data_IF_995172351067
#
_entry.id   IF_995172351067
#
_cell.length_a   1.000
_cell.length_b   1.000
_cell.length_c   1.000
_cell.angle_alpha   90.00
_cell.angle_beta   90.00
_cell.angle_gamma   90.00
#
_symmetry.space_group_name_H-M   'P 1'
#
loop_
_entity.id
_entity.type
_entity.pdbx_description
1 polymer ?
#
# COMPACT_ATOMS: atom_id res chain seq x y z
N UNK A 1 4.81 42.40 -19.80
CA UNK A 1 4.10 41.54 -19.85
C UNK A 1 3.85 40.22 -21.46
N UNK A 2 4.73 40.61 -21.77
CA UNK A 2 4.66 39.56 -23.52
C UNK A 2 6.08 38.30 -23.23
N UNK A 3 7.16 38.64 -22.94
CA UNK A 3 8.05 38.22 -21.71
C UNK A 3 7.68 37.01 -20.92
N UNK A 4 7.15 37.60 -20.20
CA UNK A 4 6.22 36.64 -18.97
C UNK A 4 5.60 35.54 -19.29
N UNK A 5 4.23 36.05 -20.20
CA UNK A 5 3.70 34.66 -21.05
C UNK A 5 4.37 33.61 -21.58
N UNK A 6 5.81 33.86 -21.99
CA UNK A 6 6.59 32.93 -22.51
C UNK A 6 7.36 32.10 -21.42
N UNK A 7 7.52 32.67 -20.63
CA UNK A 7 7.88 31.70 -19.19
C UNK A 7 7.18 30.71 -18.69
N UNK A 8 5.80 31.46 -18.52
CA UNK A 8 4.87 30.57 -18.30
C UNK A 8 4.43 29.63 -18.73
N UNK A 9 4.36 30.04 -19.90
CA UNK A 9 4.71 28.67 -21.11
C UNK A 9 5.47 27.31 -21.07
N UNK A 10 6.83 27.77 -21.27
CA UNK A 10 8.22 27.02 -20.81
C UNK A 10 8.05 26.31 -19.71
N UNK A 11 7.09 26.97 -18.46
CA UNK A 11 7.38 26.54 -17.19
C UNK A 11 5.97 25.33 -17.11
N UNK A 12 5.32 25.75 -17.79
CA UNK A 12 3.87 24.49 -18.07
C UNK A 12 4.21 23.03 -18.63
N UNK A 13 5.11 24.12 -19.55
CA UNK A 13 5.58 22.38 -20.71
C UNK A 13 6.62 21.62 -19.85
N UNK A 14 7.42 21.89 -19.21
CA UNK A 14 8.53 21.47 -18.11
C UNK A 14 7.31 20.46 -17.38
N UNK A 15 6.41 21.19 -17.27
CA UNK A 15 5.49 20.53 -15.66
C UNK A 15 5.27 19.45 -16.39
N UNK A 16 4.74 19.36 -17.84
CA UNK A 16 3.51 18.48 -18.66
C UNK A 16 4.27 17.17 -19.13
N UNK A 17 5.51 17.66 -18.75
CA UNK A 17 7.12 16.89 -19.33
C UNK A 17 7.20 16.22 -18.15
N UNK A 18 7.14 16.43 -17.27
CA UNK A 18 8.05 15.68 -16.06
C UNK A 18 6.73 15.03 -15.63
N UNK A 19 5.24 15.40 -15.44
CA UNK A 19 4.38 14.39 -15.67
C UNK A 19 4.16 13.09 -16.39
N UNK A 20 4.32 13.96 -18.02
CA UNK A 20 4.01 12.29 -18.86
C UNK A 20 5.54 11.55 -19.08
N UNK A 21 6.08 11.79 -18.01
CA UNK A 21 7.51 11.47 -17.69
C UNK A 21 7.46 10.27 -16.70
N UNK A 22 6.60 10.96 -15.65
CA UNK A 22 5.95 10.31 -14.37
C UNK A 22 4.72 8.80 -14.54
N UNK A 23 4.44 9.06 -15.58
CA UNK A 23 3.26 7.98 -16.57
C UNK A 23 4.05 7.25 -17.16
N UNK A 24 4.90 7.37 -18.05
CA UNK A 24 5.65 6.63 -19.13
C UNK A 24 6.11 5.61 -17.91
N UNK A 25 6.94 5.51 -16.93
CA UNK A 25 7.42 4.45 -16.35
C UNK A 25 6.31 3.71 -15.49
N UNK A 26 5.58 3.77 -15.64
CA UNK A 26 4.29 3.08 -14.70
C UNK A 26 4.72 1.35 -14.84
N UNK A 27 5.19 0.51 -14.33
CA UNK A 27 4.93 -1.07 -14.76
C UNK A 27 3.64 -1.28 -15.05
N UNK A 28 3.61 -2.21 -16.03
CA UNK A 28 2.20 -2.62 -16.19
C UNK A 28 2.09 -3.41 -15.50
N UNK A 29 1.12 -3.26 -14.93
CA UNK A 29 0.61 -4.70 -13.72
C UNK A 29 0.14 -5.68 -14.69
N UNK A 30 0.63 -7.29 -14.75
CA UNK A 30 -0.11 -7.96 -15.31
C UNK A 30 -1.57 -8.44 -14.74
N UNK A 31 -2.04 -8.72 -16.03
CA UNK A 31 -3.78 -8.75 -15.85
C UNK A 31 -3.87 -10.46 -15.34
N UNK A 32 -3.39 -10.93 -14.12
CA UNK A 32 -3.59 -12.14 -13.69
C UNK A 32 -4.84 -12.27 -13.08
N UNK A 33 -5.29 -13.27 -14.24
CA UNK A 33 -7.08 -13.80 -14.11
C UNK A 33 -7.12 -14.38 -12.48
N UNK A 34 -6.41 -15.00 -12.17
CA UNK A 34 -6.15 -15.72 -10.99
C UNK A 34 -5.88 -15.20 -9.70
N UNK A 35 -5.74 -14.00 -9.40
CA UNK A 35 -4.67 -13.11 -8.20
C UNK A 35 -5.51 -13.08 -7.30
N UNK A 36 -4.90 -13.50 -6.14
CA UNK A 36 -5.40 -13.56 -4.60
C UNK A 36 -4.81 -12.60 -3.50
N UNK A 37 -5.69 -12.38 -2.76
CA UNK A 37 -5.55 -11.78 -1.29
C UNK A 37 -4.91 -12.50 -0.51
N UNK A 38 -3.72 -11.81 -0.01
CA UNK A 38 -3.10 -12.47 1.31
C UNK A 38 -3.17 -11.07 2.44
N UNK A 39 -3.28 -12.40 3.41
CA UNK A 39 -3.60 -11.42 4.97
C UNK A 39 -3.16 -11.71 6.22
N UNK A 40 -2.75 -10.40 6.75
CA UNK A 40 -1.81 -10.76 8.10
C UNK A 40 -2.05 -10.28 9.22
N UNK A 41 -3.22 -10.53 9.91
CA UNK A 41 -3.96 -9.86 11.12
C UNK A 41 -4.50 -10.98 11.91
N UNK A 42 -5.24 -10.73 13.29
CA UNK A 42 -5.78 -10.91 14.10
C UNK A 42 -6.76 -12.15 14.47
N UNK A 43 -7.18 -12.95 14.36
CA UNK A 43 -8.31 -13.72 14.65
C UNK A 43 -9.67 -13.82 14.11
N UNK A 44 -10.26 -12.63 14.88
CA UNK A 44 -11.22 -11.91 14.00
C UNK A 44 -11.19 -11.65 12.76
N UNK A 45 -10.18 -10.94 12.49
CA UNK A 45 -10.36 -9.71 10.85
C UNK A 45 -10.11 -11.22 10.24
N UNK A 46 -9.42 -12.23 10.30
CA UNK A 46 -8.84 -13.26 9.56
C UNK A 46 -10.15 -14.12 8.81
N UNK A 47 -10.73 -14.42 10.38
CA UNK A 47 -11.98 -15.33 10.44
C UNK A 47 -12.87 -14.37 9.60
N UNK A 48 -13.27 -13.10 9.43
CA UNK A 48 -14.14 -12.61 8.70
C UNK A 48 -13.78 -13.02 7.30
N UNK A 49 -12.98 -12.21 6.64
CA UNK A 49 -12.16 -12.53 5.58
C UNK A 49 -12.19 -13.78 4.47
N UNK A 50 -11.92 -15.18 5.81
CA UNK A 50 -12.52 -16.21 5.34
C UNK A 50 -14.08 -16.81 5.20
N UNK A 51 -14.53 -16.21 5.90
CA UNK A 51 -16.27 -16.43 5.74
C UNK A 51 -16.50 -15.53 4.23
N UNK A 52 -16.07 -14.75 4.01
CA UNK A 52 -16.33 -13.58 2.45
C UNK A 52 -15.64 -15.08 1.82
N UNK A 53 -15.09 -15.63 1.77
CA UNK A 53 -14.59 -16.72 0.73
C UNK A 53 -13.17 -15.93 0.10
N UNK A 54 -12.26 -15.49 0.68
CA UNK A 54 -10.90 -15.03 0.50
C UNK A 54 -9.55 -15.77 0.49
N UNK A 55 -10.07 -17.22 1.87
CA UNK A 55 -9.11 -18.16 2.05
C UNK A 55 -9.00 -19.29 0.86
N UNK A 56 -7.81 -19.28 0.49
CA UNK A 56 -6.77 -20.32 -0.21
C UNK A 56 -5.98 -21.03 0.58
N UNK A 57 -5.77 -22.20 0.16
CA UNK A 57 -5.02 -23.27 0.51
C UNK A 57 -4.40 -23.70 -0.53
N UNK A 58 -2.91 -23.46 -0.40
CA UNK A 58 -2.14 -23.98 -1.88
C UNK A 58 -1.76 -25.83 -2.02
N UNK A 59 -1.63 -26.39 -2.85
CA UNK A 59 -1.06 -27.93 -3.19
C UNK A 59 -0.28 -28.20 -2.23
N UNK A 60 0.71 -26.91 -1.54
CA UNK A 60 1.46 -27.30 -0.11
C UNK A 60 0.79 -27.39 1.24
N UNK A 61 -0.17 -26.93 0.98
CA UNK A 61 -1.02 -27.01 1.74
C UNK A 61 -0.71 -25.55 2.92
N UNK A 62 -0.09 -24.38 2.02
CA UNK A 62 0.08 -22.90 2.64
C UNK A 62 -1.01 -22.51 2.60
N UNK A 63 -1.38 -21.53 3.09
CA UNK A 63 -2.52 -21.00 3.61
C UNK A 63 -2.14 -19.25 2.88
N UNK A 64 -3.08 -18.29 2.20
CA UNK A 64 -2.74 -17.15 2.07
C UNK A 64 -2.82 -16.29 3.28
N UNK A 65 -2.95 -16.98 4.32
CA UNK A 65 -3.20 -15.84 5.33
C UNK A 65 -2.30 -16.38 6.92
N UNK A 66 -1.71 -15.21 7.78
CA UNK A 66 -1.06 -15.42 8.97
C UNK A 66 -1.93 -15.09 10.15
N UNK A 67 -2.30 -15.80 10.70
CA UNK A 67 -2.89 -15.29 12.26
C UNK A 67 -2.15 -14.93 12.99
N UNK A 68 -2.39 -13.58 13.28
CA UNK A 68 -1.44 -12.97 14.65
C UNK A 68 -2.15 -13.00 16.18
N UNK A 69 -1.47 -13.69 17.03
CA UNK A 69 -1.79 -13.67 18.07
C UNK A 69 -0.65 -13.36 18.98
N UNK A 70 -0.83 -13.01 20.60
CA UNK A 70 0.43 -12.93 21.49
C UNK A 70 1.66 -13.79 21.61
N UNK A 71 1.18 -14.87 21.07
CA UNK A 71 2.17 -16.10 20.93
C UNK A 71 2.65 -15.63 19.77
N UNK A 72 2.58 -14.88 18.75
CA UNK A 72 3.26 -14.95 17.58
C UNK A 72 4.49 -13.91 17.72
N UNK A 73 5.60 -14.48 17.08
CA UNK A 73 6.80 -13.35 17.11
C UNK A 73 6.89 -12.40 16.07
N UNK A 74 7.59 -11.40 15.70
CA UNK A 74 7.40 -10.37 15.13
C UNK A 74 8.54 -11.38 14.12
N UNK A 75 9.63 -11.97 13.84
CA UNK A 75 10.24 -13.47 13.16
C UNK A 75 8.68 -13.66 11.98
N UNK A 76 8.68 -14.27 12.79
CA UNK A 76 7.42 -14.88 11.89
C UNK A 76 6.31 -14.16 11.16
N UNK A 77 6.13 -12.60 11.42
CA UNK A 77 4.98 -12.37 10.86
C UNK A 77 6.42 -11.63 9.64
N UNK A 78 7.19 -10.87 9.84
CA UNK A 78 8.50 -10.51 8.89
C UNK A 78 8.99 -11.63 7.55
N UNK A 79 8.50 -13.08 8.13
CA UNK A 79 9.12 -14.18 7.08
C UNK A 79 7.52 -14.16 6.64
N UNK A 80 6.42 -14.14 7.19
CA UNK A 80 5.37 -13.91 6.06
C UNK A 80 5.29 -12.75 5.30
N UNK A 81 5.31 -11.98 5.64
CA UNK A 81 5.08 -10.48 5.08
C UNK A 81 5.97 -10.58 3.64
N UNK A 82 7.54 -11.71 3.83
CA UNK A 82 8.57 -11.65 2.74
C UNK A 82 7.53 -12.92 2.18
N UNK A 83 6.98 -13.68 2.42
CA UNK A 83 6.43 -14.65 1.59
C UNK A 83 5.70 -14.34 0.53
N UNK A 84 4.27 -13.32 1.14
CA UNK A 84 3.29 -12.81 0.63
C UNK A 84 3.92 -11.69 -0.81
N UNK A 85 4.77 -10.91 -0.03
CA UNK A 85 5.27 -9.93 -0.90
C UNK A 85 6.12 -10.78 -2.72
N UNK A 86 6.63 -11.77 -2.01
CA UNK A 86 7.34 -12.26 -3.69
C UNK A 86 6.39 -13.61 -4.27
N UNK A 87 5.65 -13.82 -3.68
CA UNK A 87 4.51 -14.69 -4.67
C UNK A 87 3.93 -13.75 -5.55
N UNK A 88 3.30 -14.44 -6.85
CA UNK A 88 3.20 -13.79 -8.32
C UNK A 88 2.26 -13.80 -7.59
N UNK A 89 1.02 -14.77 -7.45
CA UNK A 89 -0.19 -15.08 -7.63
C UNK A 89 -0.82 -14.03 -6.71
N UNK A 90 -0.51 -13.37 -5.42
CA UNK A 90 -0.77 -12.66 -4.76
C UNK A 90 -0.65 -10.88 -5.64
N UNK A 91 -1.97 -10.58 -5.52
CA UNK A 91 -2.30 -8.77 -6.22
C UNK A 91 -1.93 -8.17 -4.90
N UNK A 92 -2.52 -8.08 -3.24
CA UNK A 92 -2.67 -7.46 -2.24
C UNK A 92 -2.39 -8.12 -0.93
N UNK A 93 -1.87 -8.24 -0.24
CA UNK A 93 -1.61 -8.10 1.14
C UNK A 93 -2.61 -6.93 2.28
N UNK A 94 -3.55 -7.78 2.37
CA UNK A 94 -3.62 -6.62 3.83
C UNK A 94 -3.05 -7.19 5.08
N UNK A 95 -3.38 -6.05 5.79
CA UNK A 95 -1.94 -5.98 7.00
C UNK A 95 -2.79 -5.28 8.34
N UNK A 96 -3.10 -6.30 9.54
CA UNK A 96 -3.75 -5.00 10.52
C UNK A 96 -3.13 -3.93 10.58
N UNK A 97 -3.59 -2.69 10.88
CA UNK A 97 -2.37 -1.82 10.92
C UNK A 97 -1.32 -1.95 12.14
N UNK A 98 -1.84 -2.40 13.26
CA UNK A 98 -0.93 -2.62 14.63
C UNK A 98 -0.05 -3.55 14.15
N UNK A 99 0.00 -4.59 13.58
CA UNK A 99 0.93 -5.58 13.15
C UNK A 99 2.18 -4.80 11.77
N UNK A 100 1.26 -4.20 10.96
CA UNK A 100 2.11 -3.09 10.43
C UNK A 100 3.46 -2.74 10.42
N UNK A 101 2.91 -1.83 12.27
CA UNK A 101 3.47 -1.15 13.47
C UNK A 101 5.08 -1.93 13.55
N UNK A 102 4.64 -3.25 13.64
CA UNK A 102 5.68 -4.07 14.21
C UNK A 102 6.51 -4.21 13.07
N UNK A 103 6.52 -4.37 12.00
CA UNK A 103 7.23 -4.50 11.15
C UNK A 103 7.56 -3.18 10.41
N UNK A 104 7.19 -2.06 11.06
CA UNK A 104 7.03 -0.66 9.78
C UNK A 104 8.43 -0.60 8.90
N UNK A 105 9.64 -0.66 9.28
CA UNK A 105 10.76 -0.70 8.38
C UNK A 105 10.81 -1.73 7.49
N UNK A 106 10.06 -2.77 7.43
CA UNK A 106 9.60 -3.64 6.16
C UNK A 106 8.75 -3.37 5.13
N UNK A 107 7.36 -3.02 5.64
CA UNK A 107 6.38 -2.30 4.83
C UNK A 107 6.54 -1.04 4.10
N UNK A 108 7.58 -0.31 5.00
CA UNK A 108 7.92 1.10 4.11
C UNK A 108 9.18 1.10 3.44
N UNK A 109 10.07 0.30 3.60
CA UNK A 109 11.13 -0.16 2.36
C UNK A 109 10.88 -0.78 1.15
N UNK A 110 9.46 -1.63 0.86
CA UNK A 110 8.50 -2.06 -0.02
C UNK A 110 8.44 -0.93 -0.94
N UNK A 111 8.72 -1.42 -2.15
CA UNK A 111 8.70 -0.57 -3.20
C UNK A 111 8.51 -0.80 -4.55
N UNK A 112 7.78 -2.19 -4.56
CA UNK A 112 7.01 -2.51 -5.26
C UNK A 112 5.61 -2.36 -5.73
N UNK A 113 4.87 -1.84 -6.65
CA UNK A 113 3.36 -1.56 -6.64
C UNK A 113 2.58 -3.15 -6.86
N UNK A 114 2.81 -4.03 -7.03
CA UNK A 114 2.43 -5.31 -6.72
C UNK A 114 3.12 -6.30 -5.93
N UNK A 115 2.66 -7.09 -4.71
CA UNK A 115 1.38 -6.87 -4.64
C UNK A 115 1.19 -5.28 -3.85
N UNK A 116 -0.08 -5.00 -3.73
CA UNK A 116 -0.37 -3.94 -3.15
C UNK A 116 -0.37 -4.18 -1.89
N UNK A 117 0.00 -3.09 -0.77
CA UNK A 117 0.26 -3.14 0.58
C UNK A 117 -0.85 -2.62 1.11
N UNK A 118 -1.88 -2.86 1.68
CA UNK A 118 -3.22 -2.21 2.57
C UNK A 118 -3.23 -2.10 3.85
N UNK A 119 -2.91 -1.53 4.62
CA UNK A 119 -3.15 -1.34 6.23
C UNK A 119 -4.82 -1.07 6.33
N UNK A 120 -5.19 -2.07 7.29
CA UNK A 120 -6.79 -2.01 8.07
C UNK A 120 -7.08 -1.93 9.25
N UNK A 121 -7.81 -1.33 9.80
CA UNK A 121 -8.03 -1.34 11.31
C UNK A 121 -8.66 -3.23 11.69
N UNK A 122 -8.26 -3.22 12.99
CA UNK A 122 -8.64 -4.78 13.58
C UNK A 122 -9.79 -4.24 14.58
N UNK A 123 -10.46 -5.03 15.09
CA UNK A 123 -11.78 -5.70 16.19
C UNK A 123 -11.38 -4.17 17.52
N UNK A 124 -9.42 -4.43 17.77
CA UNK A 124 -9.43 -3.98 19.02
C UNK A 124 -8.55 -2.77 18.76
N UNK A 125 -8.29 -2.42 17.45
CA UNK A 125 -7.22 -1.75 17.63
C UNK A 125 -7.77 -0.75 15.96
N UNK A 126 -8.43 0.15 16.19
CA UNK A 126 -8.92 0.98 15.47
C UNK A 126 -7.74 1.92 14.80
N UNK A 127 -8.10 1.95 13.26
CA UNK A 127 -7.37 2.82 12.28
C UNK A 127 -6.70 3.90 13.09
N UNK A 128 -5.34 4.30 12.54
CA UNK A 128 -4.53 5.80 12.92
C UNK A 128 -4.06 6.10 12.05
N UNK A 129 -4.85 7.10 11.52
CA UNK A 129 -4.14 8.05 9.71
C UNK A 129 -2.88 8.59 9.60
N UNK A 130 -2.14 8.67 11.52
CA UNK A 130 -1.48 8.91 11.38
C UNK A 130 -0.13 8.67 11.04
N UNK A 131 -0.48 6.83 10.74
CA UNK A 131 0.96 5.92 10.74
C UNK A 131 0.46 5.32 9.43
N UNK A 132 -0.11 5.74 8.67
CA UNK A 132 0.06 5.60 7.26
C UNK A 132 0.86 5.60 6.74
N UNK A 133 1.71 4.99 5.69
CA UNK A 133 2.51 5.35 4.81
C UNK A 133 1.78 6.21 3.29
N UNK A 134 0.69 5.62 3.23
CA UNK A 134 -0.06 6.06 1.76
C UNK A 134 -0.13 7.23 2.15
N UNK A 135 -1.11 7.65 3.22
CA UNK A 135 -1.84 8.93 3.84
C UNK A 135 -0.54 10.24 4.06
N UNK A 136 0.50 9.54 4.76
CA UNK A 136 1.88 10.15 4.57
C UNK A 136 2.39 11.11 3.02
N UNK A 137 2.65 10.26 2.20
CA UNK A 137 2.89 10.77 0.55
C UNK A 137 1.70 11.34 0.20
N UNK A 138 0.42 11.00 0.52
CA UNK A 138 -1.19 12.08 0.14
C UNK A 138 -0.93 13.26 0.60
N UNK A 139 -0.43 13.52 1.94
CA UNK A 139 -0.64 14.98 3.25
C UNK A 139 0.52 15.88 2.27
N UNK A 140 1.75 15.49 1.66
CA UNK A 140 2.63 15.91 1.02
C UNK A 140 2.01 16.63 -0.35
N UNK A 141 1.29 15.72 -1.24
CA UNK A 141 0.84 16.46 -2.26
C UNK A 141 -0.37 17.22 -1.69
N UNK A 142 -1.09 17.19 -0.80
CA UNK A 142 -2.59 18.10 -0.01
C UNK A 142 -1.96 19.54 0.16
N UNK A 143 -0.68 19.46 0.95
CA UNK A 143 0.13 20.78 1.70
C UNK A 143 1.05 21.79 0.48
N UNK A 144 1.13 21.11 -1.16
CA UNK A 144 1.35 21.54 -1.80
C UNK A 144 0.13 23.01 -2.34
N UNK A 145 -0.86 22.26 -1.97
CA UNK A 145 -2.21 23.24 -3.07
C UNK A 145 -3.11 24.46 -1.77
N UNK A 146 -2.50 23.97 -0.71
CA UNK A 146 -2.79 25.53 0.41
C UNK A 146 -2.21 26.40 0.80
N UNK A 147 -1.31 27.05 -0.17
CA UNK A 147 -0.58 28.47 -0.30
C UNK A 147 -1.15 29.46 -1.19
N UNK A 148 -2.02 28.84 -1.97
CA UNK A 148 -2.27 30.11 -2.99
C UNK A 148 -3.69 30.22 -3.23
N UNK A 149 -4.66 30.60 -1.77
CA UNK A 149 -5.52 31.16 -1.57
C UNK A 149 -5.86 32.49 -0.54
N UNK A 150 -4.99 32.83 -0.19
CA UNK A 150 -5.14 34.21 0.97
C UNK A 150 -4.34 35.28 0.24
N UNK A 151 -4.93 35.87 -1.20
CA UNK A 151 -4.63 37.44 -0.75
C UNK A 151 -6.37 37.84 -2.24
N UNK A 152 -7.05 37.87 -1.10
CA UNK A 152 -8.26 39.01 -1.77
C UNK A 152 -8.32 40.35 -0.52
#
# INVERSE_FOLDING_TARGET
AFVQNEEDKAHNLLKNYQILSAMAGRPQIPSNNSAIIAMIADEDTVTGFLLAGVGNVDLRRKTNYLIVDSKTTVKAIEDAFKEFTVKEDVAIVLISQYVANMIRFLVDSYNKPVPAILEIPSKDHPYDPTHDSVLSRVKYLFSSDSSSSDRR
#
